data_IF_732161086671
#
_entry.id   IF_732161086671
#
_cell.length_a   1.000
_cell.length_b   1.000
_cell.length_c   1.000
_cell.angle_alpha   90.00
_cell.angle_beta   90.00
_cell.angle_gamma   90.00
#
_symmetry.space_group_name_H-M   'P 1'
#
loop_
_entity.id
_entity.type
_entity.pdbx_description
1 polymer ?
#
# COMPACT_ATOMS: atom_id res chain seq x y z
N UNK A 1 16.39 4.45 -5.87
CA UNK A 1 15.90 3.54 -6.40
C UNK A 1 16.77 2.45 -7.00
N UNK A 2 17.51 2.65 -7.56
CA UNK A 2 18.21 1.44 -7.87
C UNK A 2 19.24 0.52 -7.39
N UNK A 3 19.04 0.44 -5.94
CA UNK A 3 19.73 -0.85 -5.09
C UNK A 3 18.41 -1.26 -4.22
N UNK A 4 16.98 -1.08 -4.41
CA UNK A 4 15.71 -2.01 -3.81
C UNK A 4 15.84 -3.23 -4.11
N UNK A 5 15.89 -3.58 -5.46
CA UNK A 5 15.57 -4.57 -5.82
C UNK A 5 16.52 -5.43 -5.59
N UNK A 6 18.10 -5.19 -5.80
CA UNK A 6 18.83 -6.02 -5.12
C UNK A 6 18.98 -6.56 -3.84
N UNK A 7 18.34 -5.05 -2.59
CA UNK A 7 18.35 -5.49 -1.49
C UNK A 7 17.38 -6.36 -0.79
N UNK A 8 15.73 -6.07 -1.75
CA UNK A 8 14.80 -7.02 -1.24
C UNK A 8 15.08 -8.52 -1.87
N UNK A 9 16.16 -8.78 -3.14
CA UNK A 9 16.25 -10.09 -3.44
C UNK A 9 16.94 -10.68 -2.58
N UNK A 10 18.09 -9.78 -1.87
CA UNK A 10 18.69 -10.23 -0.86
C UNK A 10 18.13 -11.10 0.47
N UNK A 11 17.13 -9.94 0.74
CA UNK A 11 16.39 -10.25 1.63
C UNK A 11 15.53 -11.74 1.60
N UNK A 12 14.60 -12.06 0.46
CA UNK A 12 13.83 -12.82 0.57
C UNK A 12 15.15 -14.27 0.33
N UNK A 13 16.05 -14.31 -0.12
CA UNK A 13 16.96 -15.23 -0.23
C UNK A 13 17.18 -15.63 1.41
N UNK A 14 18.03 -14.74 2.10
CA UNK A 14 18.07 -14.86 3.29
C UNK A 14 16.74 -15.07 4.75
N UNK A 15 15.13 -15.06 3.79
CA UNK A 15 14.33 -15.33 4.77
C UNK A 15 13.73 -16.64 5.35
N UNK A 16 14.24 -16.82 6.53
CA UNK A 16 13.56 -18.06 7.23
C UNK A 16 12.21 -18.16 7.59
N UNK A 17 11.49 -17.12 7.50
CA UNK A 17 10.14 -16.89 7.75
C UNK A 17 9.20 -17.68 7.07
N UNK A 18 9.61 -17.90 5.23
CA UNK A 18 8.36 -18.31 5.09
C UNK A 18 9.87 -19.08 3.98
N UNK A 19 9.37 -20.71 3.85
CA UNK A 19 9.19 -21.32 3.02
C UNK A 19 9.90 -21.32 1.40
N UNK A 20 9.68 -19.96 0.82
CA UNK A 20 9.59 -19.02 -0.44
C UNK A 20 11.36 -19.26 -0.64
N UNK A 21 12.19 -18.29 0.38
CA UNK A 21 13.21 -17.94 -0.56
C UNK A 21 14.10 -19.45 -0.10
N UNK A 22 13.62 -20.54 0.00
CA UNK A 22 14.13 -22.14 0.29
C UNK A 22 13.46 -22.44 -1.30
N UNK A 23 12.13 -21.87 -1.62
CA UNK A 23 11.95 -22.81 -2.76
C UNK A 23 12.82 -23.04 -4.26
N UNK A 24 12.57 -24.15 -4.92
CA UNK A 24 13.08 -24.23 -6.40
C UNK A 24 13.00 -23.24 -7.56
N UNK A 25 12.26 -22.30 -7.01
CA UNK A 25 11.48 -21.16 -7.78
C UNK A 25 12.71 -19.68 -7.99
N UNK A 26 13.51 -19.95 -6.13
CA UNK A 26 14.49 -18.78 -5.73
C UNK A 26 15.70 -19.07 -6.18
N UNK A 27 15.92 -20.70 -5.68
CA UNK A 27 17.64 -20.51 -5.72
C UNK A 27 17.81 -21.28 -7.42
N UNK A 28 16.36 -21.64 -8.15
CA UNK A 28 17.19 -21.60 -9.49
C UNK A 28 17.10 -20.62 -10.71
N UNK A 29 16.44 -19.23 -9.57
CA UNK A 29 16.40 -18.60 -10.34
C UNK A 29 15.26 -17.99 -11.59
N UNK A 30 13.97 -18.95 -11.44
CA UNK A 30 13.23 -18.44 -12.58
C UNK A 30 12.38 -17.34 -12.17
N UNK A 31 12.74 -16.56 -11.14
CA UNK A 31 12.04 -15.11 -11.29
C UNK A 31 13.20 -14.20 -11.95
N UNK A 32 13.13 -14.00 -13.50
CA UNK A 32 13.80 -12.24 -13.82
C UNK A 32 13.58 -10.92 -13.19
N UNK A 33 12.69 -10.66 -12.21
CA UNK A 33 12.15 -9.41 -11.95
C UNK A 33 11.76 -9.54 -10.98
N UNK A 34 12.25 -8.90 -10.07
CA UNK A 34 11.00 -8.57 -8.47
C UNK A 34 10.59 -7.42 -8.73
N UNK A 35 9.57 -6.78 -9.04
CA UNK A 35 8.64 -5.68 -8.94
C UNK A 35 8.16 -5.04 -7.21
N UNK A 36 9.19 -4.17 -6.37
CA UNK A 36 8.48 -4.28 -5.46
C UNK A 36 7.34 -3.23 -4.87
N UNK A 37 5.91 -2.89 -4.36
CA UNK A 37 5.30 -1.97 -3.92
C UNK A 37 5.25 -1.62 -3.25
N UNK A 38 5.75 -0.41 -2.95
CA UNK A 38 5.47 0.30 -1.75
C UNK A 38 4.53 0.76 -1.26
N UNK A 39 4.63 0.67 0.33
CA UNK A 39 3.13 1.21 1.08
C UNK A 39 2.85 2.87 0.43
N UNK A 40 1.38 2.73 0.88
CA UNK A 40 1.06 4.58 0.00
C UNK A 40 1.04 5.57 1.41
N UNK A 41 1.80 6.57 1.39
CA UNK A 41 2.02 7.63 2.26
C UNK A 41 0.19 8.10 2.09
N UNK A 42 -0.12 9.27 3.00
CA UNK A 42 -1.12 9.87 3.58
C UNK A 42 -1.37 10.59 2.18
N UNK A 43 -1.06 11.46 1.20
CA UNK A 43 -1.41 11.66 -0.40
C UNK A 43 -1.96 10.82 -1.28
N UNK A 44 -1.19 9.71 -1.57
CA UNK A 44 -1.91 8.90 -2.08
C UNK A 44 -2.76 8.05 -1.69
N UNK A 45 -3.12 7.99 -0.54
CA UNK A 45 -4.79 7.80 0.18
C UNK A 45 -6.12 8.79 -0.07
N UNK A 46 -5.27 9.97 -0.10
CA UNK A 46 -6.36 10.73 -0.81
C UNK A 46 -6.59 10.91 -2.41
N UNK A 47 -5.96 10.56 -3.03
CA UNK A 47 -5.98 10.07 -4.29
C UNK A 47 -6.88 9.48 -4.58
N UNK A 48 -6.51 7.57 -3.48
CA UNK A 48 -7.47 6.71 -4.03
C UNK A 48 -8.97 7.04 -3.20
N UNK A 49 -8.98 8.11 -2.50
CA UNK A 49 -10.33 8.67 -1.91
C UNK A 49 -11.08 9.53 -2.88
N UNK A 50 -10.41 9.88 -3.67
CA UNK A 50 -11.10 10.56 -4.81
C UNK A 50 -11.06 10.00 -5.57
N UNK A 51 -10.61 8.93 -6.25
CA UNK A 51 -10.81 7.64 -7.08
C UNK A 51 -12.21 6.88 -6.48
N UNK A 52 -12.35 6.56 -5.90
CA UNK A 52 -13.54 5.99 -4.86
C UNK A 52 -14.60 6.85 -4.76
N UNK A 53 -14.52 8.49 -4.98
CA UNK A 53 -15.64 8.73 -4.90
C UNK A 53 -16.63 9.10 -6.42
N UNK A 54 -15.67 9.05 -7.11
CA UNK A 54 -15.51 9.10 -8.78
C UNK A 54 -15.93 7.98 -9.12
N UNK A 55 -15.56 6.60 -8.75
CA UNK A 55 -15.77 5.04 -9.47
C UNK A 55 -17.66 4.71 -8.73
N UNK A 56 -17.83 5.88 -8.00
CA UNK A 56 -19.67 5.39 -7.49
C UNK A 56 -20.35 6.84 -8.01
N UNK A 57 -19.41 7.64 -9.18
CA UNK A 57 -20.41 8.55 -9.26
C UNK A 57 -20.65 9.74 -8.47
N UNK A 58 -19.93 9.87 -7.23
CA UNK A 58 -20.47 10.72 -6.32
C UNK A 58 -19.41 12.26 -6.37
N UNK A 59 -20.22 13.07 -6.01
CA UNK A 59 -19.08 14.67 -5.36
C UNK A 59 -18.38 14.07 -4.10
N UNK A 60 -17.35 15.06 -4.20
CA UNK A 60 -16.62 14.98 -3.21
C UNK A 60 -16.06 16.44 -2.94
N UNK A 61 -15.45 16.87 -1.47
CA UNK A 61 -15.02 18.08 -1.48
C UNK A 61 -13.58 17.67 -0.61
N UNK A 62 -12.99 18.55 -0.65
CA UNK A 62 -11.31 18.25 -0.62
C UNK A 62 -11.28 17.64 1.17
N UNK A 63 -11.92 18.76 2.05
CA UNK A 63 -11.83 17.91 3.15
C UNK A 63 -12.91 16.66 3.69
N UNK A 64 -13.71 16.36 2.69
CA UNK A 64 -13.79 14.41 2.92
C UNK A 64 -12.76 14.05 2.38
N UNK A 65 -12.50 14.23 1.28
CA UNK A 65 -11.06 13.63 0.90
C UNK A 65 -9.87 13.44 2.19
N UNK A 66 -9.74 14.46 2.96
CA UNK A 66 -8.89 14.49 3.98
C UNK A 66 -8.94 13.91 5.47
N UNK A 67 -10.66 13.97 5.09
CA UNK A 67 -11.24 12.99 6.46
C UNK A 67 -10.97 11.42 6.30
N UNK A 68 -11.18 11.25 5.15
CA UNK A 68 -11.31 9.81 4.70
C UNK A 68 -9.67 9.47 4.73
N UNK A 69 -8.80 10.17 4.51
CA UNK A 69 -7.49 10.02 4.78
C UNK A 69 -6.76 9.72 6.65
N UNK A 70 -7.67 10.61 6.67
CA UNK A 70 -7.29 10.56 8.37
C UNK A 70 -8.08 9.63 9.23
N UNK A 71 -9.09 9.07 8.37
CA UNK A 71 -9.33 7.46 9.55
C UNK A 71 -8.46 6.21 9.18
N UNK A 72 -7.50 6.02 8.11
CA UNK A 72 -6.70 5.23 8.44
C UNK A 72 -5.37 5.21 8.90
N UNK A 73 -5.14 3.81 9.21
CA UNK A 73 -3.98 3.40 10.02
C UNK A 73 -2.75 3.58 9.59
N UNK A 74 -1.68 4.59 10.19
CA UNK A 74 -0.40 4.90 9.71
C UNK A 74 0.69 4.17 10.77
N UNK A 75 1.94 4.02 10.21
CA UNK A 75 2.91 3.27 10.64
C UNK A 75 4.06 4.23 10.15
N UNK A 76 5.41 3.83 10.79
CA UNK A 76 5.19 3.44 11.90
C UNK A 76 4.45 4.44 12.89
N UNK A 77 4.68 3.80 14.18
CA UNK A 77 3.57 4.68 15.24
C UNK A 77 4.08 6.06 15.54
N UNK A 78 5.66 6.70 15.26
CA UNK A 78 6.18 7.55 15.31
C UNK A 78 5.98 8.12 14.81
N UNK A 79 6.10 8.33 13.37
CA UNK A 79 6.07 9.32 12.33
C UNK A 79 4.89 9.25 11.26
N UNK A 80 4.43 8.26 11.40
CA UNK A 80 2.92 7.86 11.29
C UNK A 80 2.51 8.44 9.68
N UNK A 81 3.70 8.13 8.66
CA UNK A 81 3.86 7.89 7.71
C UNK A 81 3.26 7.18 6.45
N UNK A 82 3.10 5.96 6.70
CA UNK A 82 2.35 4.82 5.83
C UNK A 82 0.98 4.72 5.54
N UNK A 83 0.26 4.35 5.10
CA UNK A 83 -0.85 3.78 5.82
C UNK A 83 -0.80 2.38 5.72
N UNK A 84 -0.85 1.56 7.02
CA UNK A 84 -0.58 0.23 7.00
C UNK A 84 -1.76 -0.69 6.55
N UNK A 85 -2.69 -0.31 5.95
CA UNK A 85 -3.86 -0.91 4.79
C UNK A 85 -3.35 -0.03 3.11
N UNK A 86 -2.73 0.57 2.74
CA UNK A 86 -2.73 1.27 1.78
C UNK A 86 -4.36 1.81 1.46
N UNK A 87 -4.66 1.31 0.42
CA UNK A 87 -6.03 2.32 -0.06
C UNK A 87 -7.01 0.78 0.11
N UNK A 88 -6.86 -0.19 0.53
CA UNK A 88 -7.94 -1.33 0.82
C UNK A 88 -9.37 -1.03 1.35
N UNK A 89 -8.80 -0.22 2.32
CA UNK A 89 -10.64 -0.02 2.95
C UNK A 89 -11.52 1.28 2.70
N UNK A 90 -10.35 2.58 2.05
CA UNK A 90 -10.53 3.35 1.16
C UNK A 90 -12.59 3.73 0.70
N UNK A 91 -12.79 2.73 0.24
CA UNK A 91 -14.11 2.72 -0.53
C UNK A 91 -14.96 2.03 0.32
N UNK A 92 -14.66 1.21 1.34
CA UNK A 92 -15.43 1.11 2.49
C UNK A 92 -16.18 2.46 3.62
N UNK A 93 -14.91 3.17 3.54
CA UNK A 93 -15.12 4.46 4.46
C UNK A 93 -16.04 5.31 3.70
N UNK A 94 -15.94 5.94 2.40
CA UNK A 94 -16.37 7.00 2.22
C UNK A 94 -18.40 6.46 2.13
N UNK A 95 -18.69 5.44 2.61
CA UNK A 95 -20.23 4.78 3.07
C UNK A 95 -20.33 5.85 4.25
N UNK A 96 -19.93 5.53 4.40
CA UNK A 96 -19.53 7.00 6.14
C UNK A 96 -19.93 8.72 5.54
N UNK A 97 -19.69 8.85 4.69
CA UNK A 97 -20.14 10.61 4.09
C UNK A 97 -21.04 10.37 3.48
N UNK A 98 -21.65 9.15 3.09
CA UNK A 98 -23.34 9.34 2.39
C UNK A 98 -24.45 9.48 3.36
N UNK A 99 -25.47 10.29 2.92
CA UNK A 99 -26.93 10.19 3.53
C UNK A 99 -27.55 8.95 3.50
#
# INVERSE_FOLDING_TARGET
MEHLESGLQAEIVASTDSGFGHSRLVKENLIDFFVPFLPLEYHHVRLCARDAFLSQELLYTEEALDEIAKMMVYVPKEEQIFSSQGCKSVSQRINYFLP
#
